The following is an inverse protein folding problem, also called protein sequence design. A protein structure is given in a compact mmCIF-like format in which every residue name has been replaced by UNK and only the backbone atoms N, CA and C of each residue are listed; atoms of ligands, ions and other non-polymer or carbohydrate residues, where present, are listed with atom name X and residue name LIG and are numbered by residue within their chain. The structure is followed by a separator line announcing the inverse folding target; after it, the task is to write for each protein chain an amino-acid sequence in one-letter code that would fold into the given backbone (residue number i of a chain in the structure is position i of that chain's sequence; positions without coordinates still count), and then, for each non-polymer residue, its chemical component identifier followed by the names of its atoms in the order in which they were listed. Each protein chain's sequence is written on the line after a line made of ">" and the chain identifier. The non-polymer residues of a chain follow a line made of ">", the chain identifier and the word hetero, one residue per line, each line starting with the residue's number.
data_IF_038081289352
#
_entry.id   IF_038081289352
#
_cell.length_a   1.000
_cell.length_b   1.000
_cell.length_c   1.000
_cell.angle_alpha   90.00
_cell.angle_beta   90.00
_cell.angle_gamma   90.00
#
_symmetry.space_group_name_H-M   'P 1'
#
loop_
_entity.id
_entity.type
_entity.pdbx_description
1 polymer ?
#
# COMPACT_ATOMS: atom_id res chain seq x y z
N UNK A 1 -21.54 8.80 -2.25
CA UNK A 1 -20.13 8.94 -2.61
C UNK A 1 -19.24 8.20 -3.37
N UNK A 2 -18.27 8.73 -4.45
CA UNK A 2 -17.87 7.90 -5.28
C UNK A 2 -16.22 6.92 -4.58
N UNK A 3 -15.87 5.98 -4.46
CA UNK A 3 -15.23 4.69 -4.06
C UNK A 3 -14.35 5.69 -3.99
N UNK A 4 -13.28 6.58 -4.80
CA UNK A 4 -12.25 7.36 -4.94
C UNK A 4 -12.05 8.35 -3.81
N UNK A 5 -12.66 9.06 -3.87
CA UNK A 5 -13.17 9.84 -3.13
C UNK A 5 -13.42 9.87 -1.61
N UNK A 6 -14.01 8.22 -1.35
CA UNK A 6 -14.36 7.80 -0.36
C UNK A 6 -12.63 7.85 0.26
N UNK A 7 -11.92 7.20 -0.94
CA UNK A 7 -10.52 6.92 -0.17
C UNK A 7 -9.28 7.92 0.05
N UNK A 8 -9.42 8.90 -0.87
CA UNK A 8 -9.11 10.19 -0.39
C UNK A 8 -9.52 11.04 0.80
N UNK A 9 -10.69 10.46 1.21
CA UNK A 9 -11.01 10.87 2.33
C UNK A 9 -10.46 10.27 3.89
N UNK A 10 -10.36 9.17 3.37
CA UNK A 10 -9.65 8.49 4.71
C UNK A 10 -8.07 8.45 4.61
N UNK A 11 -7.68 8.62 3.53
CA UNK A 11 -5.87 9.06 3.29
C UNK A 11 -5.86 10.57 4.39
N UNK A 12 -6.86 11.20 4.19
CA UNK A 12 -7.07 12.59 4.34
C UNK A 12 -6.80 12.39 5.83
N UNK A 13 -7.83 11.75 6.51
CA UNK A 13 -8.04 11.59 7.76
C UNK A 13 -6.72 10.87 8.60
N UNK A 14 -6.14 9.42 7.91
CA UNK A 14 -5.33 9.62 8.49
C UNK A 14 -3.67 10.42 8.59
N UNK A 15 -3.87 10.97 7.70
CA UNK A 15 -2.61 12.01 7.93
C UNK A 15 -2.62 12.55 8.57
N UNK A 16 -4.20 13.47 8.54
CA UNK A 16 -4.74 14.78 9.85
C UNK A 16 -4.14 14.37 11.13
N UNK A 17 -5.05 12.88 11.63
CA UNK A 17 -5.04 12.43 12.94
C UNK A 17 -4.03 11.68 13.47
N UNK A 18 -3.69 10.16 12.63
CA UNK A 18 -2.82 9.41 12.99
C UNK A 18 -1.40 9.83 12.43
N UNK A 19 -0.88 10.08 11.22
CA UNK A 19 0.53 10.29 10.72
C UNK A 19 1.25 11.21 12.29
N UNK A 20 0.67 12.22 12.70
CA UNK A 20 1.77 12.79 13.51
C UNK A 20 2.32 12.04 15.00
N UNK A 21 1.35 10.72 15.34
CA UNK A 21 1.78 9.90 16.53
C UNK A 21 2.65 8.68 15.62
N UNK A 22 2.02 8.20 14.78
CA UNK A 22 2.60 7.18 13.84
C UNK A 22 4.21 7.01 13.52
N UNK A 23 4.28 8.40 12.87
CA UNK A 23 5.86 9.30 12.26
C UNK A 23 6.14 9.12 13.48
N UNK A 24 5.74 9.53 15.03
CA UNK A 24 6.50 9.86 16.01
C UNK A 24 7.63 8.63 16.51
N UNK A 25 6.42 7.34 16.54
CA UNK A 25 6.69 5.61 17.12
C UNK A 25 7.46 5.09 15.80
N UNK A 26 7.58 5.15 14.47
CA UNK A 26 8.07 4.78 13.53
C UNK A 26 7.54 3.75 13.29
N UNK A 27 6.09 3.36 12.64
CA UNK A 27 5.91 2.46 12.40
C UNK A 27 4.58 2.85 11.36
N UNK A 28 5.36 1.81 10.36
CA UNK A 28 4.76 2.07 8.57
C UNK A 28 3.47 1.54 8.69
N UNK A 29 2.79 1.95 7.48
CA UNK A 29 1.73 0.92 7.68
C UNK A 29 2.08 -0.43 6.72
N UNK A 30 2.97 -0.21 5.82
CA UNK A 30 3.54 -1.29 4.90
C UNK A 30 3.79 -2.68 6.40
N UNK A 31 4.39 -2.18 7.35
CA UNK A 31 5.32 -2.62 8.42
C UNK A 31 4.17 -3.22 9.28
N UNK A 32 3.22 -2.86 9.31
CA UNK A 32 1.93 -2.72 10.13
C UNK A 32 0.91 -4.20 9.45
N UNK A 33 0.92 -4.10 8.01
CA UNK A 33 -0.02 -4.92 7.44
C UNK A 33 0.92 -6.35 7.39
N UNK A 34 2.28 -6.02 7.64
CA UNK A 34 3.24 -7.51 6.82
C UNK A 34 2.78 -8.26 8.46
N UNK A 35 3.27 -7.50 9.79
CA UNK A 35 2.79 -8.13 11.14
C UNK A 35 1.73 -8.98 11.19
N UNK A 36 0.17 -8.41 10.79
CA UNK A 36 -0.53 -8.90 10.58
C UNK A 36 -0.73 -9.90 9.31
N UNK A 37 -0.33 -10.40 8.75
CA UNK A 37 -0.23 -11.55 7.34
C UNK A 37 -1.48 -11.25 6.47
N UNK A 38 -1.48 -9.31 6.29
CA UNK A 38 -2.13 -9.19 5.63
C UNK A 38 -1.70 -8.65 4.19
N UNK A 39 -0.09 -8.55 4.25
CA UNK A 39 0.10 -7.24 3.56
C UNK A 39 0.45 -7.96 2.27
N UNK A 40 0.67 -9.25 1.55
CA UNK A 40 0.28 -9.53 0.15
C UNK A 40 -1.05 -9.31 -0.26
N UNK A 41 -2.24 -9.40 0.01
CA UNK A 41 -2.95 -8.81 -0.40
C UNK A 41 -3.78 -7.81 -0.83
N UNK A 42 -2.98 -6.91 0.27
CA UNK A 42 -2.85 -5.35 0.43
C UNK A 42 -2.08 -4.91 -0.86
N UNK A 43 -0.73 -5.61 -0.99
CA UNK A 43 -0.59 -4.94 -2.23
C UNK A 43 -0.93 -5.30 -3.31
N UNK A 44 -1.79 -6.74 -3.57
CA UNK A 44 -1.58 -7.10 -4.75
C UNK A 44 -3.00 -6.09 -5.15
N UNK A 45 -3.35 -5.74 -4.31
CA UNK A 45 -4.87 -5.00 -4.06
C UNK A 45 -5.03 -3.60 -4.84
N UNK A 46 -3.39 -3.11 -4.35
CA UNK A 46 -3.23 -1.94 -4.54
C UNK A 46 -2.60 -1.80 -5.85
N UNK A 47 -1.65 -2.80 -6.30
CA UNK A 47 -1.69 -2.85 -7.68
C UNK A 47 -2.72 -2.94 -8.70
N UNK A 48 -4.11 -3.61 -8.44
CA UNK A 48 -4.77 -3.50 -9.26
C UNK A 48 -5.29 -2.25 -9.65
N UNK A 49 -5.64 -1.57 -8.18
CA UNK A 49 -6.48 -0.06 -7.96
C UNK A 49 -6.15 0.62 -8.61
N UNK A 50 -4.22 0.94 -8.89
CA UNK A 50 -3.82 1.84 -9.59
C UNK A 50 -3.58 1.63 -10.86
N UNK A 51 -3.48 0.15 -11.64
CA UNK A 51 -3.71 -0.20 -13.31
C UNK A 51 -4.71 -0.10 -13.60
N UNK A 52 -6.13 0.05 -12.51
CA UNK A 52 -6.93 0.30 -13.02
C UNK A 52 -7.40 1.82 -13.83
N UNK A 53 -7.06 2.27 -12.96
CA UNK A 53 -7.38 4.19 -12.73
C UNK A 53 -6.88 4.80 -13.18
N UNK A 54 -5.35 4.82 -13.83
CA UNK A 54 -4.58 5.43 -14.58
C UNK A 54 -4.90 6.60 -15.08
N UNK A 55 -5.82 5.63 -16.23
CA UNK A 55 -6.01 6.50 -17.83
C UNK A 55 -6.89 7.57 -17.13
N UNK A 56 -7.80 7.75 -16.89
CA UNK A 56 -8.80 8.62 -15.87
C UNK A 56 -8.63 9.39 -14.25
N UNK A 57 -7.42 8.94 -13.92
CA UNK A 57 -6.93 9.36 -12.26
C UNK A 57 -5.61 10.48 -12.35
N UNK A 58 -4.38 10.13 -12.39
CA UNK A 58 -3.14 10.61 -12.11
C UNK A 58 -2.13 10.10 -13.21
N UNK A 59 -2.81 9.11 -14.21
CA UNK A 59 -1.72 8.92 -15.55
C UNK A 59 -0.17 7.85 -14.86
N UNK A 60 0.48 8.45 -15.35
CA UNK A 60 1.83 8.12 -15.27
C UNK A 60 2.18 8.17 -13.80
N UNK A 61 1.51 8.92 -12.67
CA UNK A 61 1.60 8.75 -11.23
C UNK A 61 1.03 7.53 -10.90
N UNK A 62 -0.18 6.99 -11.12
CA UNK A 62 -0.84 5.96 -10.87
C UNK A 62 -0.32 4.50 -11.19
N UNK A 63 0.46 4.71 -12.05
CA UNK A 63 1.64 3.76 -12.51
C UNK A 63 2.75 3.64 -11.71
N UNK A 64 3.33 4.50 -11.48
CA UNK A 64 4.63 4.67 -10.48
C UNK A 64 4.20 4.00 -9.20
N UNK A 65 2.73 4.56 -8.69
CA UNK A 65 2.77 3.73 -7.03
C UNK A 65 2.24 2.23 -7.38
N UNK A 66 2.36 1.65 -8.58
CA UNK A 66 1.64 0.43 -9.11
C UNK A 66 2.80 -0.26 -8.78
N UNK A 67 3.93 0.13 -9.79
CA UNK A 67 5.30 0.05 -9.55
C UNK A 67 5.65 -0.19 -8.32
N UNK A 68 5.92 0.32 -7.12
CA UNK A 68 6.23 0.58 -5.96
C UNK A 68 5.89 -0.79 -5.35
N UNK A 69 4.24 -0.66 -5.47
CA UNK A 69 3.69 -1.57 -4.25
C UNK A 69 4.07 -3.46 -5.34
N UNK A 70 4.50 -3.46 -6.71
CA UNK A 70 4.78 -4.80 -6.77
C UNK A 70 6.02 -5.02 -6.29
N UNK A 71 7.08 -4.03 -6.35
CA UNK A 71 8.35 -3.86 -5.80
C UNK A 71 8.27 -4.47 -3.95
N UNK A 72 7.41 -4.11 -2.85
CA UNK A 72 7.10 -4.56 -2.39
C UNK A 72 6.73 -5.58 -2.01
N UNK A 73 5.79 -6.08 -3.32
CA UNK A 73 5.49 -7.24 -3.19
C UNK A 73 6.46 -8.62 -3.16
N UNK A 74 7.04 -8.36 -4.17
CA UNK A 74 8.41 -8.84 -5.00
C UNK A 74 8.88 -9.11 -3.62
N UNK A 75 9.25 -8.13 -2.95
CA UNK A 75 10.32 -8.27 -1.47
C UNK A 75 9.43 -9.35 -0.47
N UNK A 76 8.37 -8.91 -0.27
CA UNK A 76 7.44 -10.31 0.89
C UNK A 76 7.47 -11.22 0.32
N UNK A 77 7.50 -11.47 -1.12
CA UNK A 77 8.07 -13.20 -1.23
C UNK A 77 9.02 -13.50 -1.27
N UNK A 78 9.69 -12.86 -1.50
CA UNK A 78 11.52 -13.42 -1.44
C UNK A 78 12.07 -13.20 -0.21
N UNK A 79 11.30 -12.87 0.85
CA UNK A 79 11.06 -12.94 2.22
C UNK A 79 10.76 -14.18 2.68
N UNK A 80 9.38 -14.32 2.15
CA UNK A 80 8.88 -15.65 2.61
C UNK A 80 9.42 -16.95 2.59
N UNK A 81 9.89 -16.80 1.11
CA UNK A 81 10.30 -17.90 0.26
C UNK A 81 11.93 -18.52 1.27
N UNK A 82 12.67 -17.58 1.52
CA UNK A 82 13.72 -17.86 2.06
C UNK A 82 13.59 -18.39 3.71
N UNK A 83 12.49 -17.77 4.55
CA UNK A 83 12.06 -18.22 5.95
C UNK A 83 11.82 -19.52 5.47
N UNK A 84 10.98 -20.01 4.62
CA UNK A 84 10.35 -21.34 4.15
C UNK A 84 11.26 -22.47 3.91
N UNK A 85 12.81 -21.80 3.45
CA UNK A 85 13.58 -23.34 2.88
C UNK A 85 14.68 -23.30 4.38
N UNK A 86 14.21 -22.24 5.29
CA UNK A 86 15.05 -22.53 6.79
C UNK A 86 13.71 -23.64 7.62
#
# INVERSE_FOLDING_TARGET
>A
MRHMEYMKMQQELFDKIEKPRHYNIGIEPAEYMESLNIAEDYYAGNIIKYVSRYKYKNGTEDIRKAKQYCKMLIELLERQSTEGEL
#
